data_IF_237170849861
#
_entry.id   IF_237170849861
#
_cell.length_a   1.000
_cell.length_b   1.000
_cell.length_c   1.000
_cell.angle_alpha   90.00
_cell.angle_beta   90.00
_cell.angle_gamma   90.00
#
_symmetry.space_group_name_H-M   'P 1'
#
loop_
_entity.id
_entity.type
_entity.pdbx_description
1 polymer ?
#
# COMPACT_ATOMS: atom_id res chain seq x y z
N UNK A 1 118.86 -33.39 -6.08
CA UNK A 1 117.34 -32.53 -5.24
C UNK A 1 116.83 -33.10 -6.07
N UNK A 2 115.33 -33.95 -5.87
CA UNK A 2 114.10 -33.81 -6.89
C UNK A 2 113.11 -33.32 -6.72
N UNK A 3 112.56 -32.23 -7.72
CA UNK A 3 111.67 -31.40 -7.80
C UNK A 3 110.37 -32.08 -7.19
N UNK A 4 109.69 -31.18 -6.20
CA UNK A 4 108.55 -31.39 -6.38
C UNK A 4 107.24 -31.15 -6.97
N UNK A 5 106.78 -31.75 -7.59
CA UNK A 5 106.14 -31.75 -9.18
C UNK A 5 104.64 -31.44 -8.01
N UNK A 6 104.13 -30.20 -7.90
CA UNK A 6 102.84 -30.08 -6.81
C UNK A 6 101.70 -30.26 -8.05
N UNK A 7 100.80 -31.44 -7.98
CA UNK A 7 99.49 -31.16 -9.07
C UNK A 7 98.66 -30.62 -9.20
N UNK A 8 98.67 -29.58 -10.36
CA UNK A 8 97.86 -28.47 -10.62
C UNK A 8 96.30 -29.23 -10.16
N UNK A 9 95.70 -28.62 -9.76
CA UNK A 9 94.71 -28.98 -9.59
C UNK A 9 93.05 -28.28 -10.14
N UNK A 10 93.28 -28.69 -11.50
CA UNK A 10 92.34 -29.03 -12.55
C UNK A 10 90.52 -29.29 -12.19
N UNK A 11 90.99 -30.40 -11.23
CA UNK A 11 89.43 -30.68 -10.57
C UNK A 11 89.01 -29.98 -10.00
N UNK A 12 89.77 -29.45 -8.88
CA UNK A 12 88.82 -28.04 -8.24
C UNK A 12 87.74 -27.18 -9.16
N UNK A 13 88.51 -26.33 -10.10
CA UNK A 13 88.27 -25.51 -11.03
C UNK A 13 86.87 -26.38 -11.70
N UNK A 14 87.11 -27.51 -11.74
CA UNK A 14 85.72 -28.33 -12.54
C UNK A 14 84.75 -28.73 -11.56
N UNK A 15 84.68 -28.77 -10.35
CA UNK A 15 84.07 -28.61 -9.72
C UNK A 15 83.23 -27.53 -9.40
N UNK A 16 84.17 -26.16 -9.17
CA UNK A 16 83.51 -25.02 -9.20
C UNK A 16 82.79 -24.78 -10.49
N UNK A 17 83.00 -25.04 -11.40
CA UNK A 17 82.46 -24.64 -12.90
C UNK A 17 80.47 -25.34 -12.98
N UNK A 18 81.18 -26.85 -12.64
CA UNK A 18 79.80 -27.62 -12.01
C UNK A 18 78.87 -27.00 -11.80
N UNK A 19 79.50 -26.19 -10.21
CA UNK A 19 78.68 -25.72 -9.11
C UNK A 19 77.72 -24.62 -9.69
N UNK A 20 78.47 -23.65 -10.21
CA UNK A 20 78.27 -23.00 -10.66
C UNK A 20 77.29 -22.77 -11.65
N UNK A 21 77.35 -23.68 -12.79
CA UNK A 21 76.02 -24.31 -13.99
C UNK A 21 74.75 -24.81 -12.94
N UNK A 22 74.86 -25.74 -12.30
CA UNK A 22 74.24 -26.14 -11.24
C UNK A 22 73.00 -24.69 -10.56
N UNK A 23 73.69 -23.90 -9.58
CA UNK A 23 72.98 -23.04 -9.18
C UNK A 23 72.76 -22.02 -10.46
N UNK A 24 73.04 -22.12 -11.64
CA UNK A 24 72.68 -21.29 -12.98
C UNK A 24 71.78 -21.53 -13.57
N UNK A 25 71.58 -22.94 -13.30
CA UNK A 25 70.37 -24.19 -13.76
C UNK A 25 69.14 -24.18 -12.82
N UNK A 26 69.46 -24.08 -11.58
CA UNK A 26 67.89 -23.72 -10.38
C UNK A 26 67.63 -22.85 -10.55
N UNK A 27 68.59 -21.40 -10.55
CA UNK A 27 67.69 -19.91 -11.22
C UNK A 27 67.47 -19.98 -12.42
N UNK A 28 67.48 -20.62 -13.41
CA UNK A 28 66.70 -20.57 -14.37
C UNK A 28 65.51 -21.07 -14.02
N UNK A 29 64.97 -22.20 -13.39
CA UNK A 29 64.35 -23.40 -13.12
C UNK A 29 63.17 -22.29 -12.14
N UNK A 30 63.56 -21.77 -11.36
CA UNK A 30 63.09 -20.72 -10.55
C UNK A 30 62.53 -19.47 -10.88
N UNK A 31 63.02 -19.00 -11.73
CA UNK A 31 62.20 -18.07 -12.49
C UNK A 31 61.09 -18.73 -13.81
N UNK A 32 61.65 -19.71 -14.40
CA UNK A 32 60.88 -20.38 -15.31
C UNK A 32 59.35 -20.97 -14.58
N UNK A 33 59.36 -21.20 -13.25
CA UNK A 33 58.50 -21.57 -12.31
C UNK A 33 57.86 -20.81 -11.87
N UNK A 34 58.06 -19.54 -11.77
CA UNK A 34 57.28 -18.58 -10.56
C UNK A 34 57.51 -16.97 -10.97
N UNK A 35 58.29 -16.96 -11.92
CA UNK A 35 58.37 -15.51 -12.36
C UNK A 35 57.57 -14.76 -13.57
N UNK A 36 56.32 -15.33 -13.40
CA UNK A 36 55.11 -14.76 -13.93
C UNK A 36 53.68 -15.02 -13.17
N UNK A 37 52.82 -14.47 -13.64
CA UNK A 37 51.45 -13.64 -12.60
C UNK A 37 50.71 -13.38 -13.60
N UNK A 38 49.96 -13.65 -13.41
CA UNK A 38 48.28 -12.70 -14.25
C UNK A 38 47.33 -12.31 -13.22
N UNK A 39 47.05 -11.11 -13.44
CA UNK A 39 46.00 -10.06 -12.78
C UNK A 39 44.51 -10.51 -13.35
N UNK A 40 43.61 -10.72 -12.91
CA UNK A 40 42.14 -10.78 -13.51
C UNK A 40 41.82 -9.38 -13.46
N UNK A 41 40.66 -9.71 -14.76
CA UNK A 41 39.61 -7.79 -14.63
C UNK A 41 39.60 -7.76 -13.53
N UNK A 42 38.74 -8.72 -13.06
CA UNK A 42 38.36 -8.44 -11.55
C UNK A 42 39.15 -8.29 -10.31
N UNK A 43 40.20 -8.02 -10.62
CA UNK A 43 41.76 -7.95 -9.26
C UNK A 43 42.54 -6.88 -9.81
N UNK A 44 43.25 -6.46 -8.79
CA UNK A 44 44.45 -5.49 -9.10
C UNK A 44 45.90 -6.16 -7.99
N UNK A 45 46.76 -6.60 -9.15
CA UNK A 45 47.68 -6.37 -8.08
C UNK A 45 48.62 -5.63 -6.87
N UNK A 46 48.71 -6.22 -6.33
CA UNK A 46 49.27 -4.83 -5.19
C UNK A 46 51.21 -5.97 -4.66
N UNK A 47 51.93 -5.13 -5.97
CA UNK A 47 53.65 -6.06 -5.94
C UNK A 47 54.20 -5.27 -4.69
N UNK A 48 54.97 -6.21 -3.85
CA UNK A 48 55.58 -6.14 -2.83
C UNK A 48 57.27 -6.30 -2.57
N UNK A 49 58.20 -6.04 -2.57
CA UNK A 49 59.50 -6.50 -2.68
C UNK A 49 59.93 -6.41 -1.18
N UNK A 50 60.56 -7.77 -0.69
CA UNK A 50 60.62 -7.88 0.35
C UNK A 50 59.80 -7.57 1.80
N UNK A 51 58.30 -7.41 1.48
CA UNK A 51 57.27 -6.79 2.32
C UNK A 51 57.10 -5.70 1.66
N UNK A 52 57.93 -4.37 1.44
CA UNK A 52 57.57 -3.28 0.97
C UNK A 52 56.79 -3.07 0.16
N UNK A 53 55.72 -2.62 0.16
CA UNK A 53 54.85 -1.66 -1.42
C UNK A 53 56.16 -1.10 -2.42
N UNK A 54 55.37 -1.91 -3.61
CA UNK A 54 56.17 -1.08 -4.81
C UNK A 54 55.39 -0.07 -6.00
N UNK A 55 54.39 -1.25 -6.19
CA UNK A 55 53.26 -0.20 -7.26
C UNK A 55 52.09 -1.21 -7.54
N UNK A 56 51.16 -0.65 -7.57
CA UNK A 56 49.97 -1.47 -7.87
C UNK A 56 49.83 -1.73 -9.63
N UNK A 57 49.18 -2.98 -9.44
CA UNK A 57 49.72 -3.71 -11.06
C UNK A 57 48.18 -4.39 -11.63
N UNK A 58 47.93 -3.58 -12.95
CA UNK A 58 47.01 -4.11 -13.69
C UNK A 58 46.87 -5.04 -13.94
N UNK A 59 45.60 -5.51 -14.50
CA UNK A 59 44.91 -6.66 -15.22
C UNK A 59 46.05 -7.24 -16.31
N UNK A 60 46.46 -8.29 -16.77
CA UNK A 60 46.93 -8.50 -17.45
C UNK A 60 48.24 -9.72 -17.19
N UNK A 61 49.41 -10.20 -17.94
CA UNK A 61 50.05 -11.02 -17.46
C UNK A 61 51.58 -10.06 -17.09
N UNK A 62 51.96 -10.25 -15.40
CA UNK A 62 53.40 -9.64 -15.42
C UNK A 62 54.01 -10.26 -15.02
N UNK A 63 54.95 -9.90 -14.35
CA UNK A 63 56.73 -10.70 -14.32
C UNK A 63 57.07 -9.96 -12.92
N UNK A 64 57.51 -11.33 -11.95
CA UNK A 64 58.14 -10.69 -10.92
C UNK A 64 59.37 -11.01 -9.93
N UNK A 65 60.06 -11.02 -9.57
CA UNK A 65 61.66 -11.59 -8.94
C UNK A 65 60.99 -12.95 -7.66
N UNK A 66 60.84 -13.98 -8.30
CA UNK A 66 60.31 -14.75 -7.57
C UNK A 66 60.96 -15.13 -6.36
N UNK A 67 62.15 -14.59 -5.41
CA UNK A 67 62.33 -14.84 -4.58
C UNK A 67 62.49 -13.35 -3.79
N UNK A 68 62.32 -12.01 -3.95
CA UNK A 68 62.43 -11.25 -3.64
C UNK A 68 60.66 -10.20 -3.73
N UNK A 69 59.74 -10.90 -4.61
CA UNK A 69 59.01 -10.42 -4.80
C UNK A 69 57.51 -11.09 -4.79
N UNK A 70 56.66 -11.06 -4.01
CA UNK A 70 55.21 -11.10 -3.50
C UNK A 70 53.94 -10.27 -4.10
N UNK A 71 53.11 -11.17 -4.64
CA UNK A 71 51.84 -10.04 -5.25
C UNK A 71 50.92 -10.48 -4.38
N UNK A 72 50.26 -9.45 -3.98
CA UNK A 72 48.94 -9.76 -3.45
C UNK A 72 47.93 -8.98 -4.42
N UNK A 73 46.29 -10.18 -4.65
CA UNK A 73 45.43 -9.75 -5.45
C UNK A 73 44.45 -9.52 -4.29
N UNK A 74 44.34 -8.03 -4.99
CA UNK A 74 42.73 -7.43 -4.23
C UNK A 74 41.71 -7.37 -5.18
N UNK A 75 40.70 -8.00 -4.95
CA UNK A 75 38.92 -8.31 -5.98
C UNK A 75 39.02 -6.71 -5.84
N UNK A 76 38.23 -6.01 -6.76
CA UNK A 76 37.97 -4.24 -7.08
C UNK A 76 36.40 -4.88 -7.45
N UNK A 77 35.45 -5.76 -7.11
CA UNK A 77 34.29 -6.20 -7.74
C UNK A 77 33.07 -5.66 -6.68
N UNK A 78 32.04 -5.63 -6.91
CA UNK A 78 31.57 -5.34 -5.88
C UNK A 78 31.54 -6.71 -4.93
N UNK A 79 30.83 -6.49 -3.47
CA UNK A 79 31.14 -7.20 -2.67
C UNK A 79 30.05 -7.10 -1.50
N UNK A 80 29.38 -8.11 -0.99
CA UNK A 80 28.27 -7.50 0.27
C UNK A 80 29.07 -7.94 1.24
N UNK A 81 28.53 -7.70 2.63
CA UNK A 81 28.76 -8.07 3.74
C UNK A 81 27.47 -7.64 4.64
N UNK A 82 27.12 -9.04 5.25
CA UNK A 82 26.00 -9.25 5.54
C UNK A 82 25.67 -9.61 7.29
N UNK A 83 25.03 -9.14 8.00
CA UNK A 83 24.78 -9.24 9.11
C UNK A 83 23.34 -9.85 9.42
N UNK A 84 23.17 -11.13 9.70
CA UNK A 84 21.65 -11.64 9.65
C UNK A 84 21.74 -13.15 10.30
N UNK A 85 20.63 -13.20 11.21
CA UNK A 85 20.46 -14.56 11.99
C UNK A 85 20.91 -14.20 13.18
N UNK A 86 22.53 -15.07 13.68
CA UNK A 86 23.14 -14.66 14.62
C UNK A 86 24.36 -14.00 14.84
N UNK A 87 24.20 -12.78 13.79
CA UNK A 87 25.16 -11.99 14.04
C UNK A 87 24.41 -10.46 13.42
N UNK A 88 22.98 -11.04 14.09
CA UNK A 88 22.09 -9.37 13.27
C UNK A 88 22.66 -8.36 14.86
N UNK A 89 22.30 -6.79 14.59
CA UNK A 89 22.65 -6.30 15.46
C UNK A 89 21.29 -5.74 15.83
N UNK A 90 21.73 -5.81 17.76
CA UNK A 90 20.70 -5.31 18.17
C UNK A 90 21.15 -4.19 18.41
N UNK A 91 19.97 -3.11 18.56
CA UNK A 91 19.80 -1.66 18.30
C UNK A 91 18.30 -1.35 19.47
N UNK A 92 18.62 -0.16 19.92
CA UNK A 92 17.16 0.06 20.96
C UNK A 92 16.77 1.32 20.10
N UNK A 93 15.40 1.64 19.74
CA UNK A 93 14.75 2.36 19.36
C UNK A 93 14.60 4.13 20.18
N UNK A 94 14.01 4.80 19.94
CA UNK A 94 13.90 5.96 20.43
C UNK A 94 13.26 5.62 21.99
N UNK A 95 11.70 4.74 21.64
CA UNK A 95 10.78 4.73 23.00
C UNK A 95 11.63 3.33 23.48
N UNK A 96 12.67 3.05 23.46
CA UNK A 96 13.70 2.21 24.49
C UNK A 96 13.58 0.80 23.75
N UNK A 97 12.48 0.24 22.41
CA UNK A 97 12.22 -0.67 22.30
C UNK A 97 13.57 -1.55 21.67
N UNK A 98 13.83 -2.68 21.95
CA UNK A 98 15.43 -3.33 21.33
C UNK A 98 14.82 -4.08 20.30
N UNK A 99 14.94 -4.26 19.40
CA UNK A 99 15.27 -4.97 18.05
C UNK A 99 16.42 -5.41 17.39
N UNK A 100 16.08 -6.48 16.93
CA UNK A 100 17.35 -7.09 15.93
C UNK A 100 17.24 -6.67 14.48
N UNK A 101 18.43 -6.09 14.46
CA UNK A 101 18.36 -5.22 12.46
C UNK A 101 19.41 -6.32 11.94
N UNK A 102 18.42 -6.87 10.62
CA UNK A 102 19.24 -7.74 9.65
C UNK A 102 19.89 -7.00 8.84
N UNK A 103 20.83 -6.40 8.25
CA UNK A 103 21.56 -5.44 7.33
C UNK A 103 22.47 -6.20 6.66
N UNK A 104 22.24 -5.92 5.21
CA UNK A 104 23.66 -6.20 4.03
C UNK A 104 24.02 -4.92 3.82
N UNK A 105 25.62 -4.46 3.34
CA UNK A 105 26.41 -3.50 3.01
C UNK A 105 26.84 -3.73 1.77
N UNK A 106 26.76 -3.49 0.74
CA UNK A 106 27.55 -3.68 -1.18
C UNK A 106 28.16 -2.33 -0.87
N UNK A 107 29.12 -2.36 -1.00
CA UNK A 107 30.49 -2.11 -1.53
C UNK A 107 31.23 -2.45 -2.59
N UNK A 108 32.70 -1.59 -2.73
CA UNK A 108 33.48 -2.20 -3.47
C UNK A 108 34.98 -1.25 -3.54
N UNK A 109 36.25 -1.62 -3.64
CA UNK A 109 37.16 -0.70 -3.74
C UNK A 109 37.97 -0.27 -4.87
N UNK A 110 37.44 0.99 -5.10
CA UNK A 110 38.18 1.49 -6.40
C UNK A 110 39.61 1.20 -6.42
N UNK A 111 40.05 0.84 -8.26
CA UNK A 111 41.14 0.63 -7.97
C UNK A 111 42.39 1.73 -7.97
N UNK A 112 42.14 2.92 -7.67
CA UNK A 112 43.21 4.00 -7.21
C UNK A 112 43.36 4.13 -5.99
N UNK A 113 42.60 3.19 -5.59
CA UNK A 113 42.90 3.08 -4.10
C UNK A 113 43.38 1.74 -3.22
N UNK A 114 43.71 0.52 -4.28
CA UNK A 114 44.07 -0.96 -3.97
C UNK A 114 45.40 -0.63 -2.97
N UNK A 115 46.32 0.33 -3.10
CA UNK A 115 47.49 0.65 -2.58
C UNK A 115 47.32 0.94 -0.67
N UNK A 116 45.90 1.95 -0.76
CA UNK A 116 46.13 2.30 0.65
C UNK A 116 44.85 1.18 0.97
N UNK A 117 43.97 0.05 0.73
CA UNK A 117 43.55 -1.11 1.26
C UNK A 117 44.77 -2.25 1.77
N UNK A 118 45.98 -2.23 0.91
CA UNK A 118 47.06 -2.89 1.12
C UNK A 118 47.71 -2.13 2.80
N UNK A 119 48.35 -1.12 2.41
CA UNK A 119 48.67 -0.40 3.44
C UNK A 119 48.26 -0.24 4.77
N UNK A 120 47.06 0.07 5.12
CA UNK A 120 46.29 0.26 6.26
C UNK A 120 45.73 -0.62 6.81
N UNK A 121 44.81 -1.74 5.87
CA UNK A 121 44.61 -2.76 6.69
C UNK A 121 44.93 -4.09 5.84
N UNK A 122 46.01 -4.34 5.40
CA UNK A 122 46.51 -5.64 4.89
C UNK A 122 45.57 -5.96 3.70
N UNK A 123 44.69 -5.76 3.59
CA UNK A 123 44.09 -6.30 2.22
C UNK A 123 42.70 -6.31 2.65
N UNK A 124 41.48 -7.03 1.84
CA UNK A 124 39.80 -6.57 1.92
C UNK A 124 39.13 -7.06 3.06
N UNK A 125 39.91 -8.10 3.63
CA UNK A 125 39.40 -8.52 4.92
C UNK A 125 40.12 -7.73 6.20
N UNK A 126 41.01 -7.49 5.97
CA UNK A 126 41.14 -6.22 6.96
C UNK A 126 40.55 -5.28 7.21
N UNK A 127 39.77 -4.66 5.60
CA UNK A 127 38.82 -3.48 5.76
C UNK A 127 37.73 -3.45 5.93
N UNK A 128 37.32 -4.85 5.64
CA UNK A 128 35.93 -5.54 6.38
C UNK A 128 35.80 -5.52 7.68
N UNK A 129 37.13 -6.22 8.17
CA UNK A 129 36.79 -6.41 9.95
C UNK A 129 37.15 -4.87 10.97
N UNK A 130 37.91 -3.76 10.18
CA UNK A 130 38.58 -3.00 11.22
C UNK A 130 37.92 -1.51 10.53
N UNK A 131 36.96 -1.73 9.97
CA UNK A 131 36.44 -0.17 9.16
C UNK A 131 35.18 -0.75 9.29
N UNK A 132 34.04 -1.58 7.84
CA UNK A 132 33.19 -1.87 7.63
C UNK A 132 32.24 -2.29 9.46
N UNK A 133 32.73 -3.20 9.94
CA UNK A 133 32.64 -3.74 10.94
C UNK A 133 32.05 -3.27 12.46
N UNK A 134 32.83 -2.58 12.51
CA UNK A 134 33.34 -1.16 13.46
C UNK A 134 32.12 -0.27 13.54
N UNK A 135 31.93 0.55 11.84
CA UNK A 135 31.50 1.80 12.01
C UNK A 135 30.13 1.33 11.49
N UNK A 136 29.60 0.68 10.76
CA UNK A 136 28.13 0.49 10.27
C UNK A 136 27.11 0.04 11.83
N UNK A 137 27.57 -0.28 12.47
CA UNK A 137 26.55 -0.95 13.64
C UNK A 137 27.20 0.21 14.71
N UNK A 138 27.61 1.40 14.95
CA UNK A 138 27.56 2.62 15.54
C UNK A 138 26.64 3.08 14.43
N UNK A 139 26.53 3.51 13.69
CA UNK A 139 25.91 4.11 12.69
C UNK A 139 24.87 3.87 12.31
N UNK A 140 24.12 2.80 12.12
CA UNK A 140 23.16 2.39 12.17
C UNK A 140 22.21 2.32 13.48
N UNK A 141 23.10 2.19 15.13
CA UNK A 141 22.14 2.43 16.28
C UNK A 141 22.08 3.53 16.60
N UNK A 142 22.88 4.83 15.88
CA UNK A 142 22.46 6.40 15.81
C UNK A 142 21.63 6.95 15.37
N UNK A 143 21.48 6.35 14.28
CA UNK A 143 20.50 6.14 13.21
C UNK A 143 18.41 5.69 14.02
N UNK A 144 19.28 4.57 14.21
CA UNK A 144 17.99 3.71 14.77
C UNK A 144 17.20 4.40 15.95
N UNK A 145 17.76 4.45 16.56
CA UNK A 145 17.95 5.89 17.88
C UNK A 145 17.07 6.68 18.08
N UNK A 146 16.67 7.38 16.68
CA UNK A 146 16.22 8.42 16.46
C UNK A 146 14.75 8.29 16.04
N UNK A 147 14.87 7.07 16.16
CA UNK A 147 13.17 6.71 15.50
C UNK A 147 12.24 5.88 16.51
N UNK A 148 11.30 5.93 16.57
CA UNK A 148 10.13 5.09 16.83
C UNK A 148 9.98 3.51 16.29
N UNK A 149 9.75 2.67 17.19
CA UNK A 149 9.63 1.20 16.61
C UNK A 149 8.44 1.58 15.69
N UNK A 150 7.35 1.71 15.94
CA UNK A 150 6.35 2.23 15.19
C UNK A 150 6.62 2.76 13.58
N UNK A 151 7.21 3.94 14.03
CA UNK A 151 7.77 5.21 12.93
C UNK A 151 8.63 4.13 11.86
N UNK A 152 9.49 3.14 12.54
CA UNK A 152 10.71 3.02 11.74
C UNK A 152 9.76 1.60 10.39
N UNK A 153 8.98 1.05 11.10
CA UNK A 153 7.85 0.52 10.61
C UNK A 153 7.10 1.21 9.64
N UNK A 154 6.44 2.52 9.42
CA UNK A 154 5.56 3.60 8.88
C UNK A 154 6.32 3.85 7.62
N UNK A 155 7.68 4.73 8.47
CA UNK A 155 8.19 5.50 7.51
C UNK A 155 9.94 4.41 6.87
N UNK A 156 9.69 2.99 6.75
CA UNK A 156 10.78 2.36 6.13
C UNK A 156 11.44 2.89 5.10
N UNK A 157 11.27 3.33 3.93
CA UNK A 157 11.87 4.42 3.11
C UNK A 157 12.66 5.29 3.32
N UNK A 158 12.31 6.36 4.44
CA UNK A 158 13.08 6.92 4.87
C UNK A 158 14.38 7.04 6.25
N UNK A 159 13.59 5.54 7.13
CA UNK A 159 14.80 5.66 7.54
C UNK A 159 15.88 4.63 6.82
N UNK A 160 15.76 4.33 5.84
CA UNK A 160 16.89 3.43 5.09
C UNK A 160 17.40 4.54 4.58
N UNK A 161 17.10 5.40 3.82
CA UNK A 161 17.75 6.40 3.14
C UNK A 161 18.91 6.99 4.23
N UNK A 162 18.20 7.64 5.62
CA UNK A 162 18.81 8.39 6.48
C UNK A 162 20.05 7.04 6.92
N UNK A 163 20.03 5.90 7.37
CA UNK A 163 21.06 4.97 7.46
C UNK A 163 21.95 4.77 6.13
N UNK A 164 21.42 4.67 5.35
CA UNK A 164 22.47 5.21 4.01
C UNK A 164 23.17 5.91 3.71
N UNK A 165 22.51 7.56 4.00
CA UNK A 165 23.21 8.46 4.27
C UNK A 165 24.55 8.16 5.69
N UNK A 166 23.99 8.28 6.63
CA UNK A 166 24.82 7.83 7.88
C UNK A 166 25.82 7.20 7.42
N UNK A 167 25.65 5.73 7.24
CA UNK A 167 26.86 4.64 6.72
C UNK A 167 27.85 5.61 6.35
N UNK A 168 27.42 6.18 4.76
CA UNK A 168 28.10 6.48 3.24
C UNK A 168 29.11 7.59 4.13
N UNK A 169 28.79 8.57 4.76
CA UNK A 169 29.30 9.76 5.64
C UNK A 169 30.18 9.00 6.58
N UNK A 170 29.70 7.87 7.46
CA UNK A 170 30.53 7.72 8.28
C UNK A 170 31.85 6.56 8.30
N UNK A 171 31.63 6.18 7.16
CA UNK A 171 32.61 4.90 6.65
C UNK A 171 33.63 5.86 5.81
N UNK A 172 34.24 6.62 6.11
CA UNK A 172 35.23 7.28 5.33
C UNK A 172 36.62 6.65 5.09
N UNK A 173 37.06 6.34 3.83
CA UNK A 173 38.25 5.06 3.53
C UNK A 173 38.30 4.69 1.94
N UNK A 174 38.94 3.63 1.98
CA UNK A 174 39.59 3.54 0.52
C UNK A 174 38.46 2.55 0.16
N UNK A 175 37.14 3.29 -0.10
CA UNK A 175 36.22 2.11 -0.57
C UNK A 175 34.93 2.79 -0.42
N UNK A 176 34.12 2.29 -1.71
CA UNK A 176 33.13 2.88 -2.10
C UNK A 176 31.50 2.55 -1.67
N UNK A 177 30.81 2.80 -0.63
CA UNK A 177 29.46 2.33 -0.72
C UNK A 177 28.45 2.63 -1.24
N UNK A 178 28.27 1.37 -1.80
CA UNK A 178 27.58 1.45 -2.92
C UNK A 178 25.76 1.15 -2.42
N UNK A 179 25.35 0.53 -1.92
CA UNK A 179 24.04 0.41 -1.45
C UNK A 179 24.34 -0.10 0.38
N UNK A 180 23.28 0.25 1.03
CA UNK A 180 22.71 -0.50 2.53
C UNK A 180 21.29 -0.89 2.59
N UNK A 181 21.06 -2.03 2.25
CA UNK A 181 19.90 -3.21 2.64
C UNK A 181 19.65 -3.37 4.34
N UNK A 182 18.75 -2.58 4.63
CA UNK A 182 17.62 -3.13 5.35
C UNK A 182 16.93 -4.37 5.02
N UNK A 183 17.52 -5.41 6.00
CA UNK A 183 17.13 -6.65 4.85
C UNK A 183 15.55 -6.93 6.37
N UNK A 184 15.70 -7.41 7.61
CA UNK A 184 14.73 -7.77 8.55
C UNK A 184 14.82 -7.04 9.66
N UNK A 185 14.13 -6.50 10.50
CA UNK A 185 13.51 -5.43 11.67
C UNK A 185 12.82 -6.44 12.45
N UNK A 186 13.41 -7.46 13.67
CA UNK A 186 12.44 -8.55 14.27
C UNK A 186 12.79 -7.70 16.22
N UNK A 187 11.31 -7.24 16.53
CA UNK A 187 11.26 -6.41 17.56
C UNK A 187 10.85 -7.78 18.38
N UNK A 188 11.15 -7.22 20.19
CA UNK A 188 10.78 -8.22 21.40
C UNK A 188 9.28 -8.79 21.17
N UNK A 189 9.17 -9.74 21.45
CA UNK A 189 7.94 -10.30 21.85
C UNK A 189 7.35 -9.76 22.47
N UNK A 190 7.18 -9.28 23.82
CA UNK A 190 6.67 -8.43 24.50
C UNK A 190 6.14 -7.29 23.57
N UNK A 191 7.21 -6.51 22.86
CA UNK A 191 6.22 -5.60 21.99
C UNK A 191 5.77 -5.87 20.96
N UNK A 192 5.63 -6.76 20.29
CA UNK A 192 5.10 -7.52 19.30
C UNK A 192 3.54 -7.70 19.56
N UNK A 193 3.47 -8.22 20.85
CA UNK A 193 2.27 -8.82 21.69
C UNK A 193 1.17 -7.65 21.94
N UNK A 194 2.15 -6.81 22.49
CA UNK A 194 1.67 -5.00 22.75
C UNK A 194 1.10 -5.03 21.70
N UNK A 195 1.45 -4.28 20.55
CA UNK A 195 0.89 -3.96 19.29
C UNK A 195 -0.42 -4.18 19.01
N UNK A 196 -0.05 -5.97 18.40
CA UNK A 196 -1.23 -6.63 18.39
C UNK A 196 -2.53 -6.63 19.34
N UNK A 197 -2.27 -6.19 20.71
CA UNK A 197 -3.33 -6.09 22.04
C UNK A 197 -3.47 -4.61 21.71
N UNK A 198 -2.74 -3.24 21.26
CA UNK A 198 -3.59 -2.29 20.92
C UNK A 198 -4.37 -2.03 19.89
N UNK A 199 -3.49 -3.01 18.74
CA UNK A 199 -4.48 -3.36 17.27
C UNK A 199 -6.20 -3.52 17.18
N UNK A 200 -5.35 -4.67 18.27
CA UNK A 200 -7.19 -5.91 18.13
C UNK A 200 -8.45 -4.31 19.08
N UNK A 201 -7.78 -3.76 20.02
CA UNK A 201 -8.63 -2.69 20.67
C UNK A 201 -9.07 -1.62 20.06
N UNK A 202 -8.41 -1.14 19.24
CA UNK A 202 -8.53 -0.04 18.45
C UNK A 202 -9.72 -0.39 17.38
N UNK A 203 -9.63 -2.00 16.40
CA UNK A 203 -10.43 -2.18 15.92
C UNK A 203 -11.75 -2.55 16.55
N UNK A 204 -11.90 -3.03 17.46
CA UNK A 204 -12.69 -3.03 18.44
C UNK A 204 -13.53 -1.71 18.88
N UNK A 205 -13.14 -1.31 18.94
CA UNK A 205 -13.47 0.66 19.06
C UNK A 205 -13.98 0.84 17.66
N UNK A 206 -13.28 0.77 16.77
CA UNK A 206 -13.47 1.50 15.70
C UNK A 206 -15.20 0.62 15.08
N UNK A 207 -15.38 -1.14 15.67
CA UNK A 207 -16.18 -1.78 15.29
C UNK A 207 -17.56 -1.03 15.89
N UNK A 208 -17.48 -0.39 17.22
CA UNK A 208 -18.07 0.27 17.80
C UNK A 208 -18.58 0.86 17.21
N UNK A 209 -17.75 1.76 17.08
CA UNK A 209 -17.84 3.50 15.87
C UNK A 209 -18.97 3.01 14.84
N UNK A 210 -18.62 2.11 14.37
CA UNK A 210 -19.75 1.77 13.05
C UNK A 210 -20.75 1.51 13.17
N UNK A 211 -20.73 0.52 14.67
CA UNK A 211 -22.38 -0.16 14.81
C UNK A 211 -23.53 0.74 15.23
N UNK A 212 -22.31 2.14 16.25
CA UNK A 212 -23.13 3.01 16.62
C UNK A 212 -23.86 4.07 15.64
N UNK A 213 -22.98 4.41 14.72
CA UNK A 213 -23.36 5.13 13.03
C UNK A 213 -24.22 4.52 12.28
N UNK A 214 -24.44 3.36 12.14
CA UNK A 214 -24.98 2.20 11.37
C UNK A 214 -26.63 2.53 12.34
N UNK A 215 -26.56 2.66 13.69
CA UNK A 215 -27.82 2.43 14.21
C UNK A 215 -28.39 3.90 14.13
N UNK A 216 -27.72 5.09 14.05
CA UNK A 216 -28.21 5.82 13.80
C UNK A 216 -28.58 6.34 12.69
N UNK A 217 -28.27 6.12 11.84
CA UNK A 217 -28.48 6.54 10.33
C UNK A 217 -29.86 5.06 9.78
N UNK A 218 -29.56 4.12 10.70
CA UNK A 218 -31.12 3.64 10.70
C UNK A 218 -32.63 3.69 11.31
N UNK A 219 -31.92 5.07 12.55
CA UNK A 219 -33.23 5.54 13.27
C UNK A 219 -33.60 6.02 12.51
N UNK A 220 -32.73 7.08 11.87
CA UNK A 220 -32.90 8.22 11.15
C UNK A 220 -33.93 7.96 9.82
N UNK A 221 -33.68 6.92 9.18
CA UNK A 221 -34.11 5.94 8.07
C UNK A 221 -35.41 5.67 8.42
N UNK A 222 -35.89 5.28 9.60
CA UNK A 222 -37.40 4.82 10.12
C UNK A 222 -38.00 5.95 10.49
N UNK A 223 -37.60 7.46 11.09
CA UNK A 223 -38.13 8.10 11.32
C UNK A 223 -38.58 9.15 9.90
N UNK A 224 -37.51 8.72 8.81
CA UNK A 224 -38.08 9.66 7.67
C UNK A 224 -39.27 8.39 6.81
N UNK A 225 -38.99 7.49 6.78
CA UNK A 225 -40.35 6.44 6.43
C UNK A 225 -41.40 6.62 7.18
N UNK A 226 -41.83 6.63 8.67
CA UNK A 226 -42.97 7.12 9.61
C UNK A 226 -43.46 8.54 8.81
N UNK A 227 -42.52 9.60 8.81
CA UNK A 227 -43.28 11.04 8.18
C UNK A 227 -43.40 10.72 6.67
N UNK A 228 -42.78 9.97 5.80
CA UNK A 228 -43.05 10.05 4.26
C UNK A 228 -44.45 9.42 4.22
N UNK A 229 -45.17 8.04 4.88
CA UNK A 229 -46.29 7.41 5.19
C UNK A 229 -46.56 8.17 5.88
N UNK A 230 -46.47 9.19 6.84
CA UNK A 230 -47.94 9.52 7.26
C UNK A 230 -48.43 11.34 6.53
N UNK A 231 -47.04 11.75 5.68
CA UNK A 231 -47.07 12.93 4.54
C UNK A 231 -48.40 11.96 3.73
N UNK A 232 -47.98 10.89 3.12
CA UNK A 232 -49.07 10.56 1.80
C UNK A 232 -50.19 10.10 2.20
N UNK A 233 -50.46 9.52 3.77
CA UNK A 233 -52.03 9.27 4.49
C UNK A 233 -52.81 10.64 4.85
N UNK A 234 -52.07 12.02 5.05
CA UNK A 234 -52.24 13.32 4.56
C UNK A 234 -52.94 13.49 3.00
N UNK A 235 -52.04 13.37 2.46
CA UNK A 235 -52.10 13.40 0.94
C UNK A 235 -53.58 13.00 0.28
N UNK A 236 -53.58 11.52 0.71
CA UNK A 236 -54.58 10.76 0.19
C UNK A 236 -56.21 11.20 0.56
N UNK A 237 -56.31 11.35 1.97
CA UNK A 237 -57.22 11.63 2.82
C UNK A 237 -57.96 13.12 2.32
N UNK A 238 -56.90 14.22 2.31
CA UNK A 238 -56.85 15.32 1.34
C UNK A 238 -57.48 15.74 0.21
N UNK A 239 -56.91 14.71 -0.59
CA UNK A 239 -57.13 14.22 -2.18
C UNK A 239 -59.02 13.51 -2.15
N UNK A 240 -58.99 12.56 -1.12
CA UNK A 240 -60.49 11.75 -0.96
C UNK A 240 -61.27 13.05 -0.18
N UNK A 241 -60.87 14.04 -0.09
CA UNK A 241 -62.21 14.94 0.88
C UNK A 241 -62.84 15.69 -0.45
N UNK A 242 -61.58 16.32 -0.91
CA UNK A 242 -61.40 17.24 -1.96
C UNK A 242 -62.45 16.12 -3.43
N UNK A 243 -62.20 15.47 -3.90
CA UNK A 243 -62.60 14.51 -4.55
C UNK A 243 -64.45 14.24 -4.31
N UNK A 244 -64.77 14.12 -3.10
CA UNK A 244 -66.02 14.20 -2.20
C UNK A 244 -66.56 15.54 -2.36
N UNK A 245 -65.66 16.71 -1.99
CA UNK A 245 -66.18 18.00 -2.14
C UNK A 245 -66.93 18.18 -3.78
N UNK A 246 -65.84 18.14 -4.80
CA UNK A 246 -66.11 18.20 -6.28
C UNK A 246 -67.59 17.99 -6.73
N UNK A 247 -67.01 16.21 -6.32
CA UNK A 247 -68.09 15.57 -6.68
C UNK A 247 -69.85 16.44 -6.26
N UNK A 248 -70.20 16.70 -5.00
CA UNK A 248 -71.03 16.70 -4.44
C UNK A 248 -71.53 18.42 -4.86
N UNK A 249 -70.28 19.42 -5.12
CA UNK A 249 -70.91 20.89 -6.13
C UNK A 249 -71.69 20.09 -7.39
N UNK A 250 -71.05 19.19 -8.14
CA UNK A 250 -71.72 18.48 -9.56
C UNK A 250 -72.74 17.98 -9.41
N UNK A 251 -72.98 17.39 -8.34
CA UNK A 251 -74.31 17.21 -8.20
C UNK A 251 -75.49 18.13 -7.94
N UNK A 252 -75.42 19.11 -7.05
CA UNK A 252 -75.50 19.75 -6.82
C UNK A 252 -75.51 21.06 -7.87
N UNK A 253 -74.82 21.03 -8.70
CA UNK A 253 -75.06 21.78 -9.83
C UNK A 253 -76.03 21.18 -11.05
N UNK A 254 -75.44 20.08 -10.87
CA UNK A 254 -76.66 19.20 -11.87
C UNK A 254 -77.94 18.61 -11.47
N UNK A 255 -78.31 19.01 -10.22
CA UNK A 255 -79.82 18.78 -10.00
C UNK A 255 -80.05 20.37 -10.02
N UNK A 256 -79.69 21.48 -9.92
CA UNK A 256 -80.09 23.17 -10.13
C UNK A 256 -80.26 23.26 -11.61
N UNK A 257 -79.88 22.44 -12.43
CA UNK A 257 -79.60 22.64 -14.02
C UNK A 257 -80.67 22.00 -14.66
N UNK A 258 -80.67 20.32 -13.80
CA UNK A 258 -81.84 19.35 -14.27
C UNK A 258 -83.67 20.48 -13.98
N UNK A 259 -83.36 20.67 -12.41
CA UNK A 259 -84.74 21.86 -11.86
C UNK A 259 -84.59 22.87 -12.90
N UNK A 260 -84.02 23.75 -13.47
CA UNK A 260 -84.26 24.90 -14.68
C UNK A 260 -84.85 24.20 -16.08
N UNK A 261 -84.37 23.35 -16.35
CA UNK A 261 -84.54 22.64 -17.39
C UNK A 261 -86.35 22.40 -17.56
N UNK A 262 -86.49 21.49 -16.49
CA UNK A 262 -87.73 20.55 -15.65
C UNK A 262 -89.05 22.01 -15.74
N UNK A 263 -88.14 23.03 -14.87
CA UNK A 263 -88.85 24.61 -14.59
C UNK A 263 -89.24 25.48 -16.33
N UNK A 264 -88.72 25.13 -16.79
CA UNK A 264 -88.32 25.64 -18.66
C UNK A 264 -89.46 25.12 -19.47
N UNK A 265 -89.30 23.60 -19.41
CA UNK A 265 -90.22 23.07 -19.81
C UNK A 265 -91.65 22.87 -19.39
N UNK A 266 -91.85 22.79 -17.95
CA UNK A 266 -93.15 23.25 -18.04
C UNK A 266 -93.64 24.15 -18.30
N UNK A 267 -93.10 25.83 -18.13
CA UNK A 267 -93.59 26.96 -18.41
C UNK A 267 -94.00 26.87 -20.42
N UNK A 268 -92.73 26.44 -20.88
CA UNK A 268 -92.90 25.88 -22.35
C UNK A 268 -94.38 25.20 -22.65
N UNK A 269 -94.70 24.30 -21.93
CA UNK A 269 -95.72 23.53 -22.18
C UNK A 269 -97.24 24.33 -21.70
N UNK A 270 -97.27 25.05 -20.22
CA UNK A 270 -98.27 25.89 -19.84
C UNK A 270 -98.64 27.25 -20.66
N UNK A 271 -97.48 27.69 -21.33
CA UNK A 271 -97.39 28.85 -22.57
C UNK A 271 -98.16 27.95 -24.06
N UNK A 272 -98.07 26.74 -24.26
CA UNK A 272 -98.66 25.77 -25.32
C UNK A 272 -100.05 25.80 -25.00
N UNK A 273 -100.81 25.77 -23.68
CA UNK A 273 -101.71 25.20 -23.62
C UNK A 273 -102.59 26.34 -22.90
N UNK A 274 -102.37 27.74 -23.37
CA UNK A 274 -103.13 28.67 -22.65
C UNK A 274 -103.80 28.33 -21.43
N UNK A 275 -102.98 29.24 -20.64
CA UNK A 275 -103.37 29.67 -19.20
C UNK A 275 -104.33 28.69 -18.31
N UNK A 276 -104.70 27.55 -18.10
CA UNK A 276 -105.29 26.77 -17.91
C UNK A 276 -104.38 25.93 -16.77
N UNK A 277 -104.19 26.29 -15.26
CA UNK A 277 -103.72 25.42 -14.52
C UNK A 277 -104.16 23.70 -14.39
N UNK A 278 -105.29 23.70 -13.97
CA UNK A 278 -106.14 22.53 -14.20
C UNK A 278 -105.28 21.19 -15.30
N UNK A 279 -105.61 22.34 -16.80
CA UNK A 279 -105.45 21.15 -17.70
C UNK A 279 -103.59 21.18 -17.64
N UNK A 280 -102.68 21.51 -17.10
CA UNK A 280 -101.67 21.23 -16.62
C UNK A 280 -101.29 20.14 -15.43
N UNK A 281 -102.20 20.11 -14.48
CA UNK A 281 -102.16 19.12 -13.71
C UNK A 281 -102.90 17.64 -13.78
N UNK A 282 -103.76 17.82 -15.08
CA UNK A 282 -104.32 16.56 -15.34
C UNK A 282 -103.40 15.87 -16.30
N UNK A 283 -102.96 16.72 -17.45
CA UNK A 283 -101.48 16.35 -18.42
C UNK A 283 -100.30 15.42 -17.48
N UNK A 284 -100.13 15.87 -16.42
CA UNK A 284 -98.57 15.52 -15.50
C UNK A 284 -99.48 14.64 -14.79
N UNK A 285 -100.79 14.50 -14.49
CA UNK A 285 -101.51 13.03 -13.25
C UNK A 285 -101.79 11.66 -15.09
N UNK A 286 -102.00 12.21 -15.36
CA UNK A 286 -101.96 11.14 -16.75
C UNK A 286 -100.49 10.69 -17.31
N UNK A 287 -99.78 11.65 -17.37
CA UNK A 287 -98.19 11.35 -17.75
C UNK A 287 -97.51 9.98 -16.55
N UNK A 288 -97.85 10.44 -15.32
CA UNK A 288 -97.18 9.57 -14.27
C UNK A 288 -97.98 8.53 -14.15
N UNK A 289 -99.31 8.50 -14.39
CA UNK A 289 -100.22 7.08 -14.19
C UNK A 289 -99.72 5.70 -14.43
N UNK A 290 -99.62 4.86 -13.52
CA UNK A 290 -99.31 3.76 -14.08
C UNK A 290 -100.46 2.75 -14.73
N UNK A 291 -101.43 2.97 -14.47
CA UNK A 291 -102.51 2.42 -14.79
C UNK A 291 -103.37 1.23 -13.53
N UNK A 292 -102.51 1.68 -12.63
CA UNK A 292 -103.23 0.77 -11.32
C UNK A 292 -104.17 1.89 -10.42
N UNK A 293 -105.40 1.20 -9.72
CA UNK A 293 -106.06 1.83 -9.07
C UNK A 293 -104.72 1.54 -7.26
N UNK A 294 -104.92 2.67 -6.83
CA UNK A 294 -104.62 2.77 -5.25
C UNK A 294 -105.01 1.35 -4.62
N UNK A 295 -104.35 0.42 -3.69
CA UNK A 295 -105.44 -1.01 -3.10
C UNK A 295 -105.89 -0.89 -2.11
N UNK A 296 -105.95 0.52 -1.45
CA UNK A 296 -106.62 1.29 -0.57
C UNK A 296 -107.17 2.56 -0.83
N UNK A 297 -108.33 2.72 -0.27
CA UNK A 297 -108.83 3.93 -0.55
C UNK A 297 -109.85 4.27 0.59
N UNK A 298 -108.95 5.37 1.21
CA UNK A 298 -110.00 6.14 2.67
C UNK A 298 -111.11 6.90 2.10
N UNK A 299 -112.10 5.99 2.37
CA UNK A 299 -113.97 6.61 2.61
C UNK A 299 -113.78 8.72 2.72
N UNK A 300 -113.91 8.64 1.33
CA UNK A 300 -114.16 10.20 0.85
C UNK A 300 -113.57 11.27 0.09
N UNK A 301 -112.14 10.28 -0.49
CA UNK A 301 -111.59 10.73 -1.72
C UNK A 301 -112.32 10.47 -3.07
N UNK A 302 -112.19 11.51 -4.13
CA UNK A 302 -112.58 11.47 -5.09
C UNK A 302 -111.26 10.96 -6.28
N UNK A 303 -111.77 9.98 -7.18
CA UNK A 303 -110.17 9.53 -8.04
C UNK A 303 -110.00 10.66 -8.89
N UNK A 304 -108.87 11.19 -8.79
CA UNK A 304 -107.92 12.50 -9.81
C UNK A 304 -108.70 12.42 -11.35
N UNK A 305 -109.43 11.57 -11.82
CA UNK A 305 -109.35 11.38 -13.35
C UNK A 305 -110.82 11.06 -13.60
N UNK A 306 -111.86 10.97 -12.81
CA UNK A 306 -113.21 10.60 -13.20
C UNK A 306 -114.14 11.43 -12.56
N UNK A 307 -115.04 11.74 -13.43
CA UNK A 307 -116.07 12.77 -13.33
C UNK A 307 -117.28 12.21 -13.12
N UNK A 308 -117.83 11.64 -12.00
CA UNK A 308 -118.65 10.95 -12.27
C UNK A 308 -120.21 11.82 -12.41
N UNK A 309 -120.96 12.14 -13.50
CA UNK A 309 -122.07 12.42 -13.78
C UNK A 309 -123.14 12.21 -12.80
#
# INVERSE_FOLDING_TARGET
MPAVDFPKDTSAMTYIRLALLGVLVVAILALLNGGWYTVQETERGVLLRNGAFVATVEPGLHFKLPVFESVVKIDVTQRALRWASDNSLEAYSQDQQPANLSVSVVYHVPPVDVDKVYRQFAGVEGLESRLIARKLPQDLKTVFGRYTAASVIQNRGKFVADVESAVRAGIVGPLVVDQVNIEDIIFSDAYENSVEQRMLAEIEVMKLRQNAEREKVQAEITVTQAKAAADSQLATATAAAQATEIQAKADAERIRLRGEADAAAIRARADALGVNGDAIIRLNNSEKWNGQLPATMLPGTTLPFVEIK
#
